data_IF_530881972101
#
_entry.id   IF_530881972101
#
_cell.length_a   1.000
_cell.length_b   1.000
_cell.length_c   1.000
_cell.angle_alpha   90.00
_cell.angle_beta   90.00
_cell.angle_gamma   90.00
#
_symmetry.space_group_name_H-M   'P 1'
#
loop_
_entity.id
_entity.type
_entity.pdbx_description
1 polymer ?
2 non-polymer ?
3 non-polymer ?
4 water ?
#
# COMPACT_ATOMS: atom_id res chain seq x y z
N UNK A 5 11.38 -18.72 -0.86
CA UNK A 5 10.44 -17.74 -1.39
C UNK A 5 10.78 -16.31 -1.07
N UNK A 6 11.41 -16.10 0.08
CA UNK A 6 11.83 -14.78 0.51
C UNK A 6 13.26 -14.53 0.05
N UNK A 7 13.49 -13.39 -0.57
CA UNK A 7 14.82 -12.95 -0.98
C UNK A 7 15.26 -11.84 -0.05
N UNK A 8 16.32 -12.10 0.71
CA UNK A 8 16.91 -11.07 1.55
C UNK A 8 17.82 -10.20 0.69
N UNK A 9 17.63 -8.89 0.79
CA UNK A 9 18.39 -7.94 -0.02
C UNK A 9 18.72 -6.78 0.91
N UNK A 10 19.97 -6.72 1.38
CA UNK A 10 20.30 -5.79 2.44
C UNK A 10 19.39 -6.06 3.63
N UNK A 11 18.80 -5.00 4.16
CA UNK A 11 17.90 -5.10 5.31
C UNK A 11 16.45 -5.28 4.90
N UNK A 12 16.16 -5.51 3.62
CA UNK A 12 14.81 -5.66 3.11
C UNK A 12 14.57 -7.08 2.66
N UNK A 13 13.30 -7.42 2.44
CA UNK A 13 12.90 -8.74 1.97
C UNK A 13 11.96 -8.54 0.78
N UNK A 14 12.16 -9.34 -0.27
CA UNK A 14 11.33 -9.33 -1.46
C UNK A 14 10.79 -10.74 -1.70
N UNK A 15 9.50 -10.82 -2.05
CA UNK A 15 8.83 -12.10 -2.24
C UNK A 15 8.00 -12.02 -3.51
N UNK A 16 8.26 -12.91 -4.46
CA UNK A 16 7.44 -12.95 -5.67
C UNK A 16 6.08 -13.55 -5.35
N UNK A 17 5.02 -12.85 -5.75
CA UNK A 17 3.65 -13.29 -5.52
C UNK A 17 2.95 -13.75 -6.78
N UNK A 18 3.40 -13.29 -7.94
CA UNK A 18 2.84 -13.66 -9.24
C UNK A 18 3.92 -13.39 -10.27
N UNK A 19 3.74 -13.84 -11.51
CA UNK A 19 4.79 -13.63 -12.51
C UNK A 19 5.26 -12.19 -12.64
N UNK A 20 4.36 -11.22 -12.40
CA UNK A 20 4.64 -9.81 -12.57
C UNK A 20 4.53 -9.01 -11.26
N UNK A 21 4.43 -9.66 -10.11
CA UNK A 21 4.15 -8.97 -8.83
C UNK A 21 5.08 -9.48 -7.75
N UNK A 22 5.68 -8.54 -7.02
CA UNK A 22 6.51 -8.83 -5.86
C UNK A 22 6.07 -7.98 -4.69
N UNK A 23 6.25 -8.53 -3.50
CA UNK A 23 6.04 -7.81 -2.25
C UNK A 23 7.39 -7.31 -1.74
N UNK A 24 7.46 -6.02 -1.38
CA UNK A 24 8.61 -5.47 -0.71
C UNK A 24 8.32 -5.33 0.77
N UNK A 25 9.33 -5.63 1.60
CA UNK A 25 9.18 -5.58 3.04
C UNK A 25 10.38 -4.86 3.65
N UNK A 26 10.10 -3.91 4.53
CA UNK A 26 11.12 -3.14 5.23
C UNK A 26 10.74 -3.07 6.71
N UNK A 27 11.74 -2.75 7.54
CA UNK A 27 11.59 -2.84 8.98
C UNK A 27 12.00 -1.54 9.65
N UNK A 28 11.26 -1.16 10.68
CA UNK A 28 11.65 -0.03 11.52
C UNK A 28 11.47 -0.45 12.96
N UNK A 29 12.53 -0.32 13.74
CA UNK A 29 12.44 -0.55 15.18
C UNK A 29 11.81 0.70 15.79
N UNK A 30 10.56 0.60 16.15
CA UNK A 30 9.88 1.73 16.78
C UNK A 30 9.75 1.47 18.26
N UNK A 31 10.20 2.40 19.08
CA UNK A 31 10.12 2.22 20.54
C UNK A 31 8.70 1.89 20.98
N UNK A 32 8.52 0.73 21.65
CA UNK A 32 7.23 0.29 22.11
C UNK A 32 6.55 -0.74 21.23
N UNK A 33 7.01 -0.92 19.99
CA UNK A 33 6.38 -1.83 19.04
C UNK A 33 7.30 -2.96 18.58
N UNK A 34 8.59 -2.89 18.86
CA UNK A 34 9.53 -3.79 18.26
C UNK A 34 9.87 -3.34 16.85
N UNK A 35 10.53 -4.24 16.13
CA UNK A 35 10.91 -3.98 14.74
C UNK A 35 9.76 -4.40 13.84
N UNK A 36 9.01 -3.42 13.34
CA UNK A 36 7.75 -3.65 12.62
C UNK A 36 8.03 -3.79 11.14
N UNK A 37 7.56 -4.90 10.55
CA UNK A 37 7.62 -5.09 9.10
C UNK A 37 6.49 -4.30 8.46
N UNK A 38 6.81 -3.66 7.33
CA UNK A 38 5.79 -3.05 6.48
C UNK A 38 5.98 -3.53 5.05
N UNK A 39 4.87 -3.86 4.40
CA UNK A 39 4.85 -4.41 3.05
C UNK A 39 4.23 -3.45 2.07
N UNK A 40 4.79 -3.43 0.86
CA UNK A 40 4.15 -2.86 -0.31
C UNK A 40 4.34 -3.76 -1.50
N UNK A 41 4.07 -3.24 -2.70
CA UNK A 41 4.07 -4.06 -3.90
C UNK A 41 4.91 -3.43 -5.00
N UNK A 42 5.40 -4.28 -5.88
CA UNK A 42 6.11 -3.93 -7.11
C UNK A 42 5.45 -4.72 -8.23
N UNK A 43 5.05 -4.03 -9.29
CA UNK A 43 4.30 -4.66 -10.37
C UNK A 43 4.98 -4.33 -11.69
N UNK A 44 5.30 -5.35 -12.48
CA UNK A 44 5.77 -5.11 -13.84
C UNK A 44 4.57 -5.09 -14.77
N UNK A 45 4.44 -4.03 -15.54
CA UNK A 45 3.40 -3.90 -16.56
C UNK A 45 4.10 -3.65 -17.89
N UNK A 46 4.27 -4.70 -18.69
CA UNK A 46 4.99 -4.54 -19.94
C UNK A 46 6.42 -4.08 -19.66
N UNK A 47 6.80 -2.97 -20.27
CA UNK A 47 8.15 -2.44 -20.10
C UNK A 47 8.33 -1.43 -18.99
N UNK A 48 7.37 -1.38 -18.05
CA UNK A 48 7.31 -0.43 -16.94
C UNK A 48 7.22 -1.18 -15.61
N UNK A 49 7.66 -0.53 -14.53
CA UNK A 49 7.43 -1.01 -13.17
C UNK A 49 6.61 0.04 -12.43
N UNK A 50 5.65 -0.45 -11.63
CA UNK A 50 4.78 0.38 -10.81
C UNK A 50 4.95 -0.04 -9.36
N UNK A 51 5.01 0.92 -8.45
CA UNK A 51 5.25 0.63 -7.03
C UNK A 51 4.05 1.08 -6.21
N UNK A 52 3.68 0.27 -5.23
CA UNK A 52 2.67 0.60 -4.23
C UNK A 52 3.36 0.68 -2.87
N UNK A 53 3.32 1.88 -2.29
CA UNK A 53 3.88 2.24 -0.99
C UNK A 53 5.39 2.37 -1.00
N UNK A 54 5.91 3.33 -0.23
CA UNK A 54 7.33 3.39 0.03
C UNK A 54 7.69 2.40 1.11
N UNK A 55 9.00 2.31 1.41
CA UNK A 55 9.45 1.74 2.66
C UNK A 55 9.35 2.78 3.77
N UNK A 56 9.77 2.41 4.98
CA UNK A 56 9.70 3.36 6.10
C UNK A 56 10.54 4.61 5.86
N UNK A 57 11.70 4.46 5.21
CA UNK A 57 12.65 5.56 5.12
C UNK A 57 13.09 5.78 3.68
N UNK A 58 13.69 6.95 3.45
CA UNK A 58 14.28 7.25 2.16
C UNK A 58 15.35 6.23 1.79
N UNK A 59 16.27 5.92 2.72
CA UNK A 59 17.33 4.98 2.40
C UNK A 59 16.77 3.61 2.02
N UNK A 60 15.77 3.12 2.75
CA UNK A 60 15.19 1.82 2.41
C UNK A 60 14.49 1.88 1.07
N UNK A 61 13.84 3.00 0.77
CA UNK A 61 13.13 3.13 -0.50
C UNK A 61 14.10 3.18 -1.66
N UNK A 62 15.25 3.84 -1.49
CA UNK A 62 16.30 3.77 -2.50
C UNK A 62 16.77 2.34 -2.70
N UNK A 63 16.79 1.54 -1.62
CA UNK A 63 17.16 0.13 -1.76
C UNK A 63 16.12 -0.67 -2.55
N UNK A 64 14.83 -0.34 -2.38
CA UNK A 64 13.82 -0.96 -3.24
C UNK A 64 14.14 -0.67 -4.71
N UNK A 65 14.46 0.59 -5.01
CA UNK A 65 14.75 0.95 -6.40
C UNK A 65 15.99 0.22 -6.89
N UNK A 66 16.99 0.01 -6.01
CA UNK A 66 18.16 -0.76 -6.37
C UNK A 66 17.80 -2.20 -6.69
N UNK A 67 16.95 -2.82 -5.85
CA UNK A 67 16.51 -4.18 -6.13
C UNK A 67 15.79 -4.25 -7.47
N UNK A 68 14.92 -3.28 -7.75
CA UNK A 68 14.22 -3.26 -9.04
C UNK A 68 15.21 -3.19 -10.19
N UNK A 69 16.21 -2.32 -10.08
CA UNK A 69 17.20 -2.19 -11.14
C UNK A 69 17.93 -3.52 -11.37
N UNK A 70 18.28 -4.22 -10.29
CA UNK A 70 19.05 -5.45 -10.40
C UNK A 70 18.20 -6.61 -10.87
N UNK A 71 16.96 -6.72 -10.40
CA UNK A 71 16.14 -7.91 -10.64
C UNK A 71 15.20 -7.77 -11.81
N UNK A 72 14.79 -6.55 -12.16
CA UNK A 72 13.84 -6.30 -13.24
C UNK A 72 14.47 -5.48 -14.35
N UNK A 73 15.17 -4.41 -13.99
CA UNK A 73 15.91 -3.59 -14.95
C UNK A 73 14.98 -2.95 -15.98
N UNK A 74 13.89 -2.37 -15.48
CA UNK A 74 12.99 -1.54 -16.27
C UNK A 74 12.67 -0.29 -15.46
N UNK A 75 12.33 0.81 -16.14
CA UNK A 75 12.07 2.06 -15.41
C UNK A 75 10.83 1.95 -14.53
N UNK A 76 10.88 2.64 -13.41
CA UNK A 76 9.73 2.75 -12.51
C UNK A 76 8.91 3.95 -12.97
N UNK A 77 7.74 3.66 -13.56
CA UNK A 77 6.92 4.70 -14.17
C UNK A 77 6.17 5.54 -13.15
N UNK A 78 5.78 4.95 -12.03
CA UNK A 78 5.02 5.69 -11.03
C UNK A 78 4.99 4.88 -9.75
N UNK A 79 4.66 5.59 -8.67
CA UNK A 79 4.37 4.99 -7.39
C UNK A 79 3.08 5.60 -6.85
N UNK A 80 2.28 4.78 -6.18
CA UNK A 80 1.11 5.24 -5.46
C UNK A 80 1.25 4.81 -4.00
N UNK A 81 0.94 5.72 -3.09
CA UNK A 81 1.08 5.47 -1.67
C UNK A 81 -0.29 5.53 -1.03
N UNK A 82 -0.50 4.68 -0.01
CA UNK A 82 -1.87 4.36 0.39
C UNK A 82 -2.42 5.10 1.61
N UNK A 83 -1.60 5.89 2.31
CA UNK A 83 -2.07 6.92 3.23
C UNK A 83 -0.85 7.62 3.83
N UNK A 84 -1.11 8.71 4.56
CA UNK A 84 -0.07 9.61 5.06
C UNK A 84 0.45 9.21 6.44
N UNK A 85 1.01 8.00 6.51
CA UNK A 85 1.78 7.55 7.67
C UNK A 85 3.13 7.02 7.18
N UNK A 86 4.07 6.90 8.13
CA UNK A 86 5.48 6.67 7.77
C UNK A 86 5.71 5.34 7.05
N UNK A 87 4.98 4.29 7.45
CA UNK A 87 5.21 2.99 6.81
C UNK A 87 4.89 3.02 5.32
N UNK A 88 3.99 3.91 4.90
CA UNK A 88 3.51 3.96 3.51
C UNK A 88 4.11 5.11 2.71
N UNK A 89 4.52 6.20 3.37
CA UNK A 89 4.97 7.41 2.68
C UNK A 89 6.32 7.91 3.17
N UNK A 90 6.95 7.25 4.13
CA UNK A 90 8.18 7.78 4.69
C UNK A 90 9.31 7.94 3.71
N UNK A 91 9.26 7.25 2.57
CA UNK A 91 10.33 7.32 1.60
C UNK A 91 10.03 8.14 0.36
N UNK A 92 9.06 9.06 0.45
CA UNK A 92 8.66 9.84 -0.72
C UNK A 92 9.83 10.58 -1.34
N UNK A 93 10.71 11.18 -0.54
CA UNK A 93 11.81 11.94 -1.11
C UNK A 93 12.72 11.08 -1.97
N UNK A 94 12.90 9.80 -1.62
CA UNK A 94 13.71 8.92 -2.46
C UNK A 94 13.07 8.69 -3.82
N UNK A 95 11.74 8.57 -3.87
CA UNK A 95 11.08 8.46 -5.16
C UNK A 95 11.27 9.71 -5.99
N UNK A 96 11.14 10.87 -5.36
CA UNK A 96 11.31 12.13 -6.07
C UNK A 96 12.73 12.29 -6.55
N UNK A 97 13.71 11.95 -5.72
CA UNK A 97 15.10 12.03 -6.13
C UNK A 97 15.38 11.16 -7.35
N UNK A 98 14.67 10.04 -7.48
CA UNK A 98 14.82 9.12 -8.60
C UNK A 98 14.03 9.54 -9.82
N UNK A 99 13.26 10.62 -9.75
CA UNK A 99 12.51 11.08 -10.90
C UNK A 99 11.23 10.32 -11.16
N UNK A 100 10.66 9.69 -10.14
CA UNK A 100 9.48 8.85 -10.30
C UNK A 100 8.23 9.68 -10.00
N UNK A 101 7.24 9.60 -10.89
CA UNK A 101 5.97 10.29 -10.67
C UNK A 101 5.23 9.63 -9.51
N UNK A 102 4.76 10.44 -8.56
CA UNK A 102 4.15 9.92 -7.35
C UNK A 102 2.72 10.40 -7.20
N UNK A 103 1.88 9.51 -6.65
CA UNK A 103 0.44 9.70 -6.52
C UNK A 103 -0.01 9.30 -5.12
N UNK A 104 -0.97 10.05 -4.59
CA UNK A 104 -1.63 9.70 -3.33
C UNK A 104 -3.02 10.29 -3.38
N UNK A 105 -3.91 9.74 -2.56
CA UNK A 105 -5.20 10.39 -2.30
C UNK A 105 -4.97 11.88 -2.02
N UNK A 106 -5.77 12.75 -2.64
CA UNK A 106 -5.70 14.17 -2.34
C UNK A 106 -5.65 14.43 -0.84
N UNK A 107 -6.47 13.71 -0.06
CA UNK A 107 -6.48 13.92 1.38
C UNK A 107 -5.15 13.53 2.01
N UNK A 108 -4.51 12.46 1.52
CA UNK A 108 -3.18 12.11 1.99
C UNK A 108 -2.19 13.25 1.75
N UNK A 109 -2.25 13.86 0.58
CA UNK A 109 -1.33 14.96 0.28
C UNK A 109 -1.59 16.16 1.18
N UNK A 110 -2.87 16.43 1.46
CA UNK A 110 -3.21 17.52 2.37
C UNK A 110 -2.70 17.25 3.78
N UNK A 111 -2.81 16.02 4.24
CA UNK A 111 -2.41 15.64 5.59
C UNK A 111 -0.91 15.45 5.72
N UNK A 112 -0.19 15.27 4.62
CA UNK A 112 1.21 14.87 4.70
C UNK A 112 2.04 15.79 5.58
N UNK A 113 2.04 17.12 5.40
CA UNK A 113 2.92 17.94 6.23
C UNK A 113 2.69 17.76 7.72
N UNK A 114 1.43 17.75 8.19
CA UNK A 114 1.20 17.62 9.62
C UNK A 114 1.55 16.23 10.15
N UNK A 115 1.56 15.22 9.29
CA UNK A 115 1.98 13.89 9.67
C UNK A 115 3.49 13.69 9.56
N UNK A 116 4.23 14.74 9.17
CA UNK A 116 5.67 14.60 9.02
C UNK A 116 6.09 13.96 7.73
N UNK A 117 5.18 13.85 6.75
CA UNK A 117 5.45 13.23 5.46
C UNK A 117 5.66 14.31 4.41
N UNK A 118 6.30 13.92 3.32
CA UNK A 118 6.39 14.72 2.11
C UNK A 118 5.25 14.29 1.19
N UNK A 119 4.50 15.26 0.67
CA UNK A 119 3.38 14.95 -0.21
C UNK A 119 3.84 14.32 -1.53
N UNK A 120 2.98 13.49 -2.11
CA UNK A 120 3.18 13.06 -3.47
C UNK A 120 3.00 14.23 -4.43
N UNK A 121 3.51 14.06 -5.65
CA UNK A 121 3.39 15.10 -6.66
C UNK A 121 1.95 15.30 -7.09
N UNK A 122 1.21 14.21 -7.26
CA UNK A 122 -0.10 14.20 -7.87
C UNK A 122 -1.13 13.69 -6.88
N UNK A 123 -2.34 14.21 -7.00
CA UNK A 123 -3.45 13.85 -6.13
C UNK A 123 -4.50 13.04 -6.88
N UNK A 124 -4.89 11.93 -6.27
CA UNK A 124 -6.01 11.12 -6.73
C UNK A 124 -7.29 11.64 -6.12
N UNK A 125 -8.34 11.69 -6.92
CA UNK A 125 -9.66 11.96 -6.38
C UNK A 125 -10.56 10.77 -6.69
N UNK A 126 -11.66 10.68 -5.94
CA UNK A 126 -12.47 9.47 -5.94
C UNK A 126 -13.93 9.81 -6.17
N UNK A 127 -14.61 8.97 -6.95
CA UNK A 127 -16.04 9.08 -7.13
C UNK A 127 -16.75 8.71 -5.83
N UNK A 128 -18.04 9.07 -5.76
CA UNK A 128 -18.81 8.80 -4.56
C UNK A 128 -18.84 7.32 -4.22
N UNK A 129 -18.76 6.44 -5.22
CA UNK A 129 -18.77 5.00 -4.97
C UNK A 129 -17.40 4.45 -4.60
N UNK A 130 -16.36 5.28 -4.53
CA UNK A 130 -15.06 4.86 -4.06
C UNK A 130 -14.02 4.62 -5.15
N UNK A 131 -14.43 4.41 -6.40
CA UNK A 131 -13.42 4.16 -7.42
C UNK A 131 -12.71 5.45 -7.78
N UNK A 132 -11.40 5.35 -8.04
CA UNK A 132 -10.63 6.53 -8.43
C UNK A 132 -11.22 7.14 -9.69
N UNK A 133 -11.17 8.46 -9.75
CA UNK A 133 -11.51 9.17 -10.97
C UNK A 133 -10.40 8.91 -11.98
N UNK A 134 -10.69 8.27 -13.11
CA UNK A 134 -9.61 7.80 -13.99
C UNK A 134 -8.67 8.87 -14.48
N UNK A 135 -9.15 10.10 -14.72
CA UNK A 135 -8.25 11.15 -15.19
C UNK A 135 -7.14 11.44 -14.20
N UNK A 136 -7.35 11.17 -12.91
CA UNK A 136 -6.33 11.46 -11.89
C UNK A 136 -5.33 10.33 -11.71
N UNK A 137 -5.56 9.18 -12.35
CA UNK A 137 -4.67 8.03 -12.25
C UNK A 137 -4.24 7.59 -13.65
N UNK A 138 -3.63 8.49 -14.43
CA UNK A 138 -3.23 8.11 -15.78
C UNK A 138 -2.11 7.08 -15.75
N UNK A 139 -2.14 6.17 -16.72
CA UNK A 139 -1.07 5.21 -16.94
C UNK A 139 -0.89 4.26 -15.76
N UNK A 140 -1.96 4.00 -15.02
CA UNK A 140 -1.88 3.08 -13.90
C UNK A 140 -1.91 1.62 -14.34
N UNK A 141 -2.08 1.33 -15.63
CA UNK A 141 -2.03 -0.03 -16.11
C UNK A 141 -3.01 -0.92 -15.36
N UNK A 142 -2.52 -2.02 -14.79
CA UNK A 142 -3.42 -2.96 -14.10
C UNK A 142 -3.81 -2.52 -12.70
N UNK A 143 -3.27 -1.42 -12.18
CA UNK A 143 -3.59 -1.00 -10.82
C UNK A 143 -4.98 -0.39 -10.79
N UNK A 144 -5.84 -0.93 -9.95
CA UNK A 144 -7.22 -0.47 -9.80
C UNK A 144 -7.36 0.08 -8.39
N UNK A 145 -7.50 1.40 -8.28
CA UNK A 145 -7.41 2.09 -6.99
C UNK A 145 -8.80 2.39 -6.47
N UNK A 146 -9.03 2.01 -5.22
CA UNK A 146 -10.35 2.08 -4.59
C UNK A 146 -10.23 2.69 -3.20
N UNK A 147 -11.06 3.69 -2.94
CA UNK A 147 -11.19 4.25 -1.60
C UNK A 147 -12.37 3.56 -0.91
N UNK A 148 -12.13 2.76 0.12
CA UNK A 148 -13.21 1.95 0.69
C UNK A 148 -14.02 2.65 1.78
N UNK A 149 -13.67 3.89 2.11
CA UNK A 149 -14.22 4.56 3.26
C UNK A 149 -13.19 4.66 4.36
N UNK A 150 -13.46 5.50 5.35
CA UNK A 150 -12.53 5.64 6.46
C UNK A 150 -12.44 4.38 7.31
N UNK A 151 -11.23 4.05 7.74
CA UNK A 151 -11.01 2.84 8.50
C UNK A 151 -9.80 2.97 9.39
N UNK A 152 -8.68 2.38 8.98
CA UNK A 152 -7.42 2.61 9.68
C UNK A 152 -7.09 4.11 9.75
N UNK A 153 -7.32 4.82 8.65
CA UNK A 153 -7.30 6.28 8.63
C UNK A 153 -8.44 6.75 7.74
N UNK A 154 -8.68 8.07 7.77
CA UNK A 154 -9.70 8.62 6.89
C UNK A 154 -9.28 8.62 5.44
N UNK A 155 -7.98 8.57 5.16
CA UNK A 155 -7.48 8.72 3.77
C UNK A 155 -7.03 7.36 3.19
N UNK A 156 -7.18 6.27 3.92
CA UNK A 156 -6.66 4.97 3.43
C UNK A 156 -7.25 4.60 2.08
N UNK A 157 -6.37 4.19 1.16
CA UNK A 157 -6.84 3.65 -0.14
C UNK A 157 -6.27 2.25 -0.35
N UNK A 158 -6.83 1.54 -1.31
CA UNK A 158 -6.53 0.15 -1.58
C UNK A 158 -6.33 -0.03 -3.07
N UNK A 159 -5.67 -1.14 -3.46
CA UNK A 159 -5.26 -1.33 -4.84
C UNK A 159 -5.42 -2.79 -5.24
N UNK A 160 -6.17 -3.05 -6.28
CA UNK A 160 -6.21 -4.37 -6.89
C UNK A 160 -5.32 -4.41 -8.12
N UNK A 161 -4.84 -5.61 -8.46
CA UNK A 161 -3.97 -5.78 -9.62
C UNK A 161 -4.75 -6.59 -10.65
N UNK A 162 -5.25 -5.90 -11.68
CA UNK A 162 -6.00 -6.57 -12.72
C UNK A 162 -5.15 -7.64 -13.38
N UNK A 163 -5.79 -8.75 -13.76
CA UNK A 163 -5.09 -9.86 -14.36
C UNK A 163 -4.44 -10.81 -13.39
N UNK A 164 -4.54 -10.54 -12.10
CA UNK A 164 -4.01 -11.40 -11.06
C UNK A 164 -5.11 -11.65 -10.04
N UNK A 165 -4.80 -12.52 -9.08
CA UNK A 165 -5.72 -12.76 -7.98
C UNK A 165 -5.36 -11.94 -6.74
N UNK A 166 -4.65 -10.83 -6.91
CA UNK A 166 -4.08 -10.09 -5.79
C UNK A 166 -4.82 -8.77 -5.58
N UNK A 167 -5.12 -8.47 -4.31
CA UNK A 167 -5.52 -7.12 -3.92
C UNK A 167 -4.81 -6.72 -2.63
N UNK A 168 -4.53 -5.42 -2.51
CA UNK A 168 -3.70 -4.86 -1.45
C UNK A 168 -4.55 -3.97 -0.57
N UNK A 169 -4.65 -4.34 0.70
CA UNK A 169 -5.39 -3.57 1.66
C UNK A 169 -4.61 -2.59 2.50
N UNK A 170 -3.29 -2.56 2.38
CA UNK A 170 -2.50 -1.65 3.20
C UNK A 170 -2.74 -1.86 4.66
N UNK A 171 -2.82 -0.77 5.42
CA UNK A 171 -2.97 -0.94 6.85
C UNK A 171 -4.42 -1.14 7.27
N UNK A 172 -5.36 -1.05 6.33
CA UNK A 172 -6.75 -1.32 6.65
C UNK A 172 -6.97 -2.77 7.07
N UNK A 173 -6.30 -3.71 6.41
CA UNK A 173 -6.56 -5.15 6.57
C UNK A 173 -5.46 -5.77 7.43
N UNK A 174 -5.88 -6.58 8.40
CA UNK A 174 -5.00 -7.39 9.23
C UNK A 174 -5.25 -8.86 8.89
N UNK A 175 -4.30 -9.71 9.27
CA UNK A 175 -4.39 -11.09 8.83
C UNK A 175 -5.47 -11.85 9.59
N UNK A 176 -5.81 -13.05 9.07
CA UNK A 176 -6.94 -13.83 9.57
C UNK A 176 -6.76 -14.32 11.00
N UNK A 177 -5.55 -14.27 11.55
CA UNK A 177 -5.28 -14.68 12.92
C UNK A 177 -4.88 -13.50 13.81
N UNK A 178 -5.02 -12.27 13.32
CA UNK A 178 -4.56 -11.12 14.07
C UNK A 178 -5.38 -10.94 15.35
N UNK A 179 -4.71 -10.50 16.41
CA UNK A 179 -5.33 -10.32 17.71
C UNK A 179 -5.91 -8.92 17.89
N UNK A 180 -5.53 -7.97 17.03
CA UNK A 180 -6.05 -6.62 17.16
C UNK A 180 -6.02 -5.96 15.79
N UNK A 181 -6.59 -4.75 15.74
CA UNK A 181 -6.56 -3.92 14.55
C UNK A 181 -5.36 -2.97 14.52
N UNK A 182 -4.36 -3.20 15.36
CA UNK A 182 -3.14 -2.42 15.27
C UNK A 182 -3.31 -0.99 15.76
N UNK A 183 -2.71 -0.05 15.03
CA UNK A 183 -2.69 1.35 15.44
C UNK A 183 -3.99 2.03 15.01
N UNK A 184 -4.86 2.29 15.98
CA UNK A 184 -6.13 2.96 15.74
C UNK A 184 -6.08 4.46 16.06
N UNK A 185 -4.88 5.03 16.19
CA UNK A 185 -4.75 6.41 16.60
C UNK A 185 -5.45 7.41 15.69
N UNK A 186 -5.46 7.13 14.39
CA UNK A 186 -6.13 7.99 13.42
C UNK A 186 -7.33 7.30 12.78
N UNK A 187 -7.85 6.26 13.42
CA UNK A 187 -8.89 5.43 12.83
C UNK A 187 -10.27 6.03 12.97
N UNK A 188 -11.16 5.61 12.07
CA UNK A 188 -12.60 5.89 12.16
C UNK A 188 -13.25 4.60 12.64
N UNK A 189 -13.48 4.50 13.96
CA UNK A 189 -13.89 3.23 14.55
C UNK A 189 -15.30 2.84 14.14
N UNK A 190 -16.18 3.82 13.95
CA UNK A 190 -17.55 3.48 13.59
C UNK A 190 -17.66 2.94 12.17
N UNK A 191 -16.80 3.40 11.25
CA UNK A 191 -16.95 2.99 9.83
C UNK A 191 -15.96 1.91 9.39
N UNK A 192 -15.08 1.49 10.29
CA UNK A 192 -14.01 0.55 9.91
C UNK A 192 -14.57 -0.75 9.32
N UNK A 193 -15.55 -1.38 10.01
CA UNK A 193 -16.03 -2.66 9.52
C UNK A 193 -16.58 -2.52 8.10
N UNK A 194 -17.40 -1.51 7.85
CA UNK A 194 -17.99 -1.32 6.53
C UNK A 194 -16.90 -1.07 5.49
N UNK A 195 -15.85 -0.36 5.88
CA UNK A 195 -14.77 -0.07 4.94
C UNK A 195 -13.99 -1.32 4.59
N UNK A 196 -13.70 -2.17 5.58
CA UNK A 196 -13.05 -3.44 5.29
C UNK A 196 -13.90 -4.28 4.34
N UNK A 197 -15.22 -4.35 4.59
CA UNK A 197 -16.09 -5.13 3.73
C UNK A 197 -16.20 -4.54 2.33
N UNK A 198 -16.17 -3.20 2.22
CA UNK A 198 -16.22 -2.56 0.92
C UNK A 198 -14.98 -2.88 0.09
N UNK A 199 -13.80 -2.95 0.74
CA UNK A 199 -12.60 -3.40 0.06
C UNK A 199 -12.81 -4.79 -0.54
N UNK A 200 -13.34 -5.72 0.27
CA UNK A 200 -13.59 -7.07 -0.25
C UNK A 200 -14.55 -7.08 -1.43
N UNK A 201 -15.60 -6.26 -1.36
CA UNK A 201 -16.60 -6.23 -2.43
C UNK A 201 -16.07 -5.58 -3.69
N UNK A 202 -15.08 -4.67 -3.55
CA UNK A 202 -14.49 -4.02 -4.72
C UNK A 202 -13.63 -4.98 -5.52
N UNK A 203 -13.05 -5.98 -4.85
CA UNK A 203 -12.12 -6.93 -5.48
C UNK A 203 -12.58 -8.35 -5.20
N UNK A 204 -13.77 -8.73 -5.67
CA UNK A 204 -14.32 -10.04 -5.31
C UNK A 204 -13.51 -11.22 -5.84
N UNK A 205 -12.73 -11.03 -6.90
CA UNK A 205 -11.94 -12.11 -7.49
C UNK A 205 -10.62 -12.32 -6.79
N UNK A 206 -10.22 -11.42 -5.89
CA UNK A 206 -8.89 -11.47 -5.29
C UNK A 206 -8.86 -12.54 -4.20
N UNK A 207 -8.12 -13.62 -4.45
CA UNK A 207 -7.96 -14.67 -3.47
C UNK A 207 -6.71 -14.50 -2.61
N UNK A 208 -5.77 -13.66 -3.05
CA UNK A 208 -4.58 -13.35 -2.27
C UNK A 208 -4.68 -11.91 -1.81
N UNK A 209 -4.78 -11.74 -0.50
CA UNK A 209 -4.90 -10.43 0.12
C UNK A 209 -3.57 -10.05 0.74
N UNK A 210 -2.99 -8.98 0.23
CA UNK A 210 -1.72 -8.46 0.70
C UNK A 210 -2.03 -7.28 1.63
N UNK A 211 -1.22 -7.11 2.67
CA UNK A 211 -1.50 -6.10 3.68
C UNK A 211 -0.19 -5.60 4.27
N UNK A 212 -0.28 -4.54 5.08
CA UNK A 212 0.96 -3.86 5.50
C UNK A 212 1.81 -4.68 6.45
N UNK A 213 1.23 -5.38 7.42
CA UNK A 213 2.01 -5.86 8.55
C UNK A 213 1.96 -7.37 8.76
N UNK A 214 1.47 -8.12 7.80
CA UNK A 214 1.48 -9.58 7.84
C UNK A 214 1.70 -10.11 6.44
N UNK A 215 2.07 -11.38 6.36
CA UNK A 215 2.27 -12.04 5.08
C UNK A 215 0.94 -12.14 4.33
N UNK A 216 0.99 -12.30 3.01
CA UNK A 216 -0.25 -12.43 2.23
C UNK A 216 -1.11 -13.57 2.76
N UNK A 217 -2.41 -13.36 2.73
CA UNK A 217 -3.37 -14.27 3.35
C UNK A 217 -4.53 -14.50 2.40
N UNK A 218 -5.41 -15.43 2.78
CA UNK A 218 -6.66 -15.63 2.05
C UNK A 218 -7.63 -14.50 2.39
N UNK A 219 -8.81 -14.57 1.79
CA UNK A 219 -9.85 -13.57 2.07
C UNK A 219 -10.35 -13.63 3.50
N UNK A 220 -10.00 -14.66 4.25
CA UNK A 220 -10.30 -14.66 5.67
C UNK A 220 -9.67 -13.47 6.38
N UNK A 221 -8.61 -12.89 5.83
CA UNK A 221 -8.10 -11.64 6.40
C UNK A 221 -9.17 -10.56 6.38
N UNK A 222 -9.95 -10.49 5.30
CA UNK A 222 -10.97 -9.45 5.19
C UNK A 222 -12.10 -9.72 6.17
N UNK A 223 -12.63 -10.94 6.18
CA UNK A 223 -13.72 -11.26 7.07
C UNK A 223 -13.32 -11.10 8.52
N UNK A 224 -12.12 -11.56 8.87
CA UNK A 224 -11.67 -11.45 10.26
C UNK A 224 -11.44 -10.00 10.66
N UNK A 225 -10.84 -9.21 9.78
CA UNK A 225 -10.67 -7.79 10.08
C UNK A 225 -12.02 -7.12 10.32
N UNK A 226 -12.97 -7.38 9.43
CA UNK A 226 -14.28 -6.76 9.58
C UNK A 226 -14.97 -7.22 10.84
N UNK A 227 -14.85 -8.50 11.18
CA UNK A 227 -15.49 -9.01 12.38
C UNK A 227 -14.90 -8.39 13.63
N UNK A 228 -13.58 -8.21 13.66
CA UNK A 228 -12.96 -7.50 14.77
C UNK A 228 -13.46 -6.06 14.83
N UNK A 229 -13.57 -5.42 13.67
CA UNK A 229 -14.02 -4.03 13.62
C UNK A 229 -15.48 -3.89 14.04
N UNK A 230 -16.28 -4.94 13.85
CA UNK A 230 -17.67 -4.91 14.34
C UNK A 230 -17.73 -4.54 15.81
N UNK A 231 -16.72 -4.94 16.58
CA UNK A 231 -16.71 -4.70 18.02
C UNK A 231 -16.37 -3.25 18.39
N UNK A 232 -15.80 -2.49 17.46
CA UNK A 232 -15.51 -1.08 17.73
C UNK A 232 -16.78 -0.23 17.80
N UNK A 233 -17.89 -0.73 17.27
CA UNK A 233 -19.13 0.03 17.27
C UNK A 233 -19.93 -0.21 18.55
X LIG B 1 -1.24 4.17 9.10
X LIG C 1 0.59 0.38 9.24
X LIG D 1 -0.99 -0.51 11.73
X LIG D 1 2.05 1.54 12.89
X LIG D 1 0.98 1.08 12.06
X LIG D 1 3.60 3.02 11.10
X LIG D 1 2.81 2.65 12.40
X LIG D 1 -1.03 -0.46 10.46
X LIG D 1 0.51 3.41 9.36
X LIG D 1 0.72 3.21 10.79
X LIG D 1 0.22 -0.03 12.51
X LIG D 1 0.54 -0.62 13.74
X LIG D 1 1.60 -0.20 14.57
X LIG D 1 2.36 0.89 14.11
X LIG D 1 2.16 3.53 11.27
X LIG D 1 -0.21 -1.71 14.17
X LIG D 1 -2.05 -0.84 12.36
X LIG D 1 0.72 1.63 10.95
X LIG D 1 -0.35 3.73 11.57
#
# INVERSE_FOLDING_TARGET
GSHMGDQRFGDLVFRQLAPNVWQHTSYLDMPGFGAVASNGLIVRDGGRVLVVDTAWTDDQTAQILNWIKQEINLPVALAVVTHAHQDKMGGMDALHAAGIATYANALSNQLAPQEGMVAAQHSLTFAANGWVEPATAPNFGPLKVFYPGPGHTSDNITVGIDGTDIAFGGCLIKDSKAKSLGNLGDADTEHYAASARAFGAAFPKASMIVMSHSAPDSRAAITHTARMADKLR
ZN ZN
ZN ZN
QNA C02 C09 C10 C16 C17 O01 O14 B12 C04 C05 C07 C08 C15 F06 O03 O11 O13
#
